data_IF_245187783969
#
_entry.id   IF_245187783969
#
_cell.length_a   1.000
_cell.length_b   1.000
_cell.length_c   1.000
_cell.angle_alpha   90.00
_cell.angle_beta   90.00
_cell.angle_gamma   90.00
#
_symmetry.space_group_name_H-M   'P 1'
#
loop_
_entity.id
_entity.type
_entity.pdbx_description
1 polymer ?
#
# COMPACT_ATOMS: atom_id res chain seq x y z
N UNK A 1 1.96 2.24 -40.70
CA UNK A 1 1.06 0.57 -40.76
C UNK A 1 2.44 0.06 -40.29
N UNK A 2 2.56 0.36 -38.93
CA UNK A 2 3.99 -0.14 -38.19
C UNK A 2 4.19 -1.27 -38.08
N UNK A 3 4.90 -3.04 -38.78
CA UNK A 3 5.68 -3.67 -37.82
C UNK A 3 6.07 -3.63 -35.87
N UNK A 4 4.67 -3.59 -35.25
CA UNK A 4 4.94 -2.92 -33.90
C UNK A 4 5.51 -4.50 -33.25
N UNK A 5 5.12 -5.95 -33.31
CA UNK A 5 5.02 -6.77 -32.58
C UNK A 5 6.49 -7.61 -31.97
N UNK A 6 7.12 -7.06 -33.37
CA UNK A 6 8.80 -7.67 -33.07
C UNK A 6 9.31 -6.99 -31.54
N UNK A 7 9.52 -5.39 -31.58
CA UNK A 7 10.07 -4.42 -30.85
C UNK A 7 9.60 -5.02 -29.62
N UNK A 8 8.18 -5.11 -29.10
CA UNK A 8 7.24 -5.29 -28.25
C UNK A 8 7.91 -6.68 -27.07
N UNK A 9 7.98 -7.86 -28.34
CA UNK A 9 8.83 -8.79 -27.76
C UNK A 9 10.18 -9.00 -27.35
N UNK A 10 10.85 -8.02 -27.59
CA UNK A 10 12.27 -8.19 -27.32
C UNK A 10 12.10 -7.71 -25.45
N UNK A 11 10.86 -6.55 -25.64
CA UNK A 11 10.82 -5.90 -23.70
C UNK A 11 10.62 -6.75 -22.90
N UNK A 12 10.08 -7.69 -23.27
CA UNK A 12 9.33 -8.61 -22.44
C UNK A 12 10.32 -9.11 -20.83
N UNK A 13 9.87 -8.46 -19.70
CA UNK A 13 10.94 -8.54 -18.52
C UNK A 13 11.16 -10.38 -18.32
N UNK A 14 11.83 -10.87 -17.72
CA UNK A 14 12.33 -12.51 -17.87
C UNK A 14 12.51 -12.72 -16.61
N UNK A 15 13.55 -11.46 -15.93
CA UNK A 15 14.35 -11.59 -14.62
C UNK A 15 13.88 -10.56 -14.14
N UNK A 16 13.99 -10.21 -12.43
CA UNK A 16 13.92 -9.04 -11.50
C UNK A 16 15.46 -9.58 -11.05
N UNK A 17 16.23 -8.42 -10.29
CA UNK A 17 16.93 -8.77 -9.32
C UNK A 17 16.36 -7.15 -8.10
N UNK A 18 15.99 -7.92 -7.15
CA UNK A 18 16.11 -6.55 -5.91
C UNK A 18 17.64 -6.75 -5.36
N UNK A 19 18.19 -5.32 -5.08
CA UNK A 19 19.30 -5.15 -4.38
C UNK A 19 19.36 -4.10 -2.83
N UNK A 20 19.96 -4.41 -2.19
CA UNK A 20 20.18 -3.61 -1.43
C UNK A 20 21.73 -3.13 -0.85
N UNK A 21 22.03 -1.27 -1.14
CA UNK A 21 23.21 -0.87 -0.92
C UNK A 21 23.58 -0.43 0.21
N UNK A 22 24.70 0.16 0.47
CA UNK A 22 25.23 0.88 1.91
C UNK A 22 24.22 1.68 1.84
N UNK A 23 23.96 2.91 0.44
CA UNK A 23 23.32 4.04 0.19
C UNK A 23 21.43 4.21 0.25
N UNK A 24 21.12 2.66 0.00
CA UNK A 24 19.65 2.48 -0.24
C UNK A 24 19.43 1.19 -0.89
N UNK A 25 18.32 0.97 -1.75
CA UNK A 25 17.60 -0.09 -2.69
C UNK A 25 17.60 0.23 -4.12
N UNK A 26 17.93 -0.81 -4.84
CA UNK A 26 17.28 -0.56 -6.21
C UNK A 26 16.82 -2.07 -6.81
N UNK A 27 16.27 -1.96 -7.57
CA UNK A 27 16.18 -3.05 -8.58
C UNK A 27 16.19 -3.20 -10.01
N UNK A 28 16.78 -4.26 -10.61
CA UNK A 28 16.81 -4.07 -12.13
C UNK A 28 16.16 -5.42 -12.74
N UNK A 29 15.30 -4.62 -13.76
CA UNK A 29 14.40 -5.29 -14.97
C UNK A 29 15.67 -6.02 -15.86
N UNK A 30 15.38 -7.41 -16.37
CA UNK A 30 16.13 -7.77 -17.70
C UNK A 30 15.18 -8.23 -18.11
N UNK A 31 15.50 -7.98 -19.49
CA UNK A 31 13.88 -8.10 -20.64
C UNK A 31 14.92 -9.50 -21.20
N UNK A 32 14.19 -9.90 -22.13
CA UNK A 32 14.87 -11.36 -23.33
C UNK A 32 15.62 -10.92 -23.90
N UNK A 33 15.71 -9.68 -24.42
CA UNK A 33 17.29 -9.27 -24.98
C UNK A 33 18.14 -9.19 -24.19
N UNK A 34 18.24 -8.60 -23.10
CA UNK A 34 19.40 -8.96 -22.45
C UNK A 34 20.03 -7.62 -21.84
N UNK A 35 18.46 -6.48 -21.65
CA UNK A 35 18.65 -5.34 -21.73
C UNK A 35 18.10 -4.69 -20.65
N UNK A 36 19.08 -3.99 -19.58
CA UNK A 36 18.85 -3.82 -17.89
C UNK A 36 18.26 -2.56 -17.94
N UNK A 37 17.49 -2.67 -16.81
CA UNK A 37 16.52 -1.22 -16.43
C UNK A 37 16.68 -1.39 -15.26
N UNK A 38 17.62 -0.73 -14.66
CA UNK A 38 17.57 -0.02 -13.04
C UNK A 38 16.33 1.10 -12.89
N UNK A 39 15.70 1.12 -11.56
CA UNK A 39 15.37 1.65 -10.74
C UNK A 39 15.74 2.32 -9.18
N UNK A 40 15.95 3.03 -8.89
CA UNK A 40 16.36 3.68 -7.50
C UNK A 40 14.78 3.12 -6.34
N UNK A 41 14.93 2.63 -5.46
CA UNK A 41 13.78 2.54 -4.37
C UNK A 41 13.89 3.39 -3.34
N UNK A 42 15.37 3.97 -2.74
CA UNK A 42 15.56 5.16 -1.90
C UNK A 42 15.97 4.36 -0.76
N UNK A 43 15.46 4.83 0.67
CA UNK A 43 15.51 4.04 1.66
C UNK A 43 16.66 4.15 2.63
N UNK A 44 16.79 3.65 3.78
CA UNK A 44 17.91 3.29 4.70
C UNK A 44 18.61 2.00 4.06
N UNK A 45 19.69 2.54 3.16
CA UNK A 45 20.34 1.38 2.83
C UNK A 45 20.89 0.12 3.83
N UNK A 46 21.26 -0.81 3.72
CA UNK A 46 21.70 -1.99 3.86
C UNK A 46 22.75 -2.09 5.74
N UNK A 47 23.54 -1.03 5.36
CA UNK A 47 24.89 -1.24 6.10
C UNK A 47 23.97 -0.19 7.63
N UNK A 48 24.52 -0.88 8.86
CA UNK A 48 23.91 -0.30 9.96
C UNK A 48 25.05 0.67 10.25
N UNK A 49 24.28 2.29 10.61
CA UNK A 49 25.54 3.12 10.27
C UNK A 49 24.85 4.11 11.76
N UNK A 50 26.21 3.93 12.80
CA UNK A 50 26.07 4.51 13.87
C UNK A 50 26.83 5.75 14.05
N UNK A 51 26.89 7.05 14.11
CA UNK A 51 27.34 8.30 13.72
C UNK A 51 28.57 8.12 14.35
N UNK A 52 29.41 7.82 14.03
CA UNK A 52 30.94 7.78 14.36
C UNK A 52 31.31 7.04 15.23
N UNK A 53 30.27 5.85 15.89
CA UNK A 53 30.70 5.39 16.61
C UNK A 53 30.80 3.37 16.02
N UNK A 54 32.23 2.67 16.71
CA UNK A 54 31.86 1.04 16.26
C UNK A 54 30.93 0.02 17.04
N UNK A 55 29.58 0.72 16.90
CA UNK A 55 28.83 -0.29 17.88
C UNK A 55 28.57 -1.45 16.49
N UNK A 56 28.77 -2.67 16.93
CA UNK A 56 28.10 -3.53 16.25
C UNK A 56 26.96 -4.10 15.70
N UNK A 57 26.33 -4.30 14.90
CA UNK A 57 25.04 -4.68 14.24
C UNK A 57 24.11 -5.31 15.54
N UNK A 58 22.93 -5.01 15.74
CA UNK A 58 22.13 -5.09 16.87
C UNK A 58 21.76 -6.88 16.46
N UNK A 59 21.25 -7.88 16.79
CA UNK A 59 20.53 -8.70 16.49
C UNK A 59 19.55 -8.92 15.94
N UNK A 60 18.49 -7.70 15.62
CA UNK A 60 17.28 -7.63 15.31
C UNK A 60 17.44 -6.52 13.99
N UNK A 61 18.67 -5.92 13.45
CA UNK A 61 18.98 -5.36 12.04
C UNK A 61 19.00 -6.33 11.22
N UNK A 62 19.23 -7.73 11.05
CA UNK A 62 18.74 -8.30 10.12
C UNK A 62 17.57 -8.92 9.80
N UNK A 63 16.52 -8.74 10.93
CA UNK A 63 14.97 -9.08 11.01
C UNK A 63 14.72 -8.12 10.20
N UNK A 64 15.03 -6.45 10.52
CA UNK A 64 14.26 -5.22 10.47
C UNK A 64 14.43 -5.32 8.40
N UNK A 65 16.06 -5.34 8.10
CA UNK A 65 16.27 -5.60 6.65
C UNK A 65 15.00 -6.69 5.92
N UNK A 66 14.96 -7.80 6.72
CA UNK A 66 14.10 -9.34 6.11
C UNK A 66 12.84 -8.75 5.89
N UNK A 67 12.20 -7.24 6.78
CA UNK A 67 10.88 -7.19 6.52
C UNK A 67 11.02 -5.80 5.33
N UNK A 68 11.88 -5.09 5.26
CA UNK A 68 12.13 -4.16 4.44
C UNK A 68 12.15 -4.85 2.77
N UNK A 69 13.17 -5.70 2.93
CA UNK A 69 13.12 -6.54 1.53
C UNK A 69 11.83 -6.99 1.22
N UNK A 70 11.14 -7.76 2.35
CA UNK A 70 9.85 -8.37 2.16
C UNK A 70 8.62 -7.30 0.88
N UNK A 71 9.07 -6.30 1.98
CA UNK A 71 7.84 -4.92 1.56
C UNK A 71 7.98 -4.50 0.46
N UNK A 72 9.57 -3.88 0.25
CA UNK A 72 10.37 -4.04 -1.67
C UNK A 72 10.11 -4.85 -2.42
N UNK A 73 10.37 -6.09 -2.10
CA UNK A 73 10.05 -7.11 -3.01
C UNK A 73 8.11 -7.28 -3.83
N UNK A 74 7.23 -6.95 -2.82
CA UNK A 74 5.90 -6.41 -3.08
C UNK A 74 5.84 -5.42 -3.73
N UNK A 75 6.42 -4.26 -3.99
CA UNK A 75 6.41 -3.37 -4.36
C UNK A 75 6.88 -3.29 -5.59
N UNK A 76 8.38 -3.96 -6.20
CA UNK A 76 8.80 -4.28 -7.24
C UNK A 76 7.72 -5.30 -7.97
N UNK A 77 7.04 -6.41 -7.18
CA UNK A 77 6.12 -7.21 -8.06
C UNK A 77 4.82 -6.17 -8.67
N UNK A 78 4.62 -5.15 -7.94
CA UNK A 78 2.95 -4.44 -8.15
C UNK A 78 3.69 -3.40 -9.53
N UNK A 79 5.09 -2.46 -9.37
CA UNK A 79 5.27 -1.77 -10.37
C UNK A 79 5.61 -2.72 -11.98
N UNK A 80 6.59 -4.13 -11.71
CA UNK A 80 6.34 -4.94 -13.01
C UNK A 80 5.46 -5.63 -13.78
N UNK A 81 4.60 -5.52 -12.99
CA UNK A 81 3.24 -6.39 -13.25
C UNK A 81 2.19 -4.78 -13.55
N UNK A 82 1.88 -3.68 -13.51
CA UNK A 82 1.51 -2.78 -14.24
C UNK A 82 2.34 -2.24 -15.81
N UNK A 83 3.52 -2.47 -15.36
CA UNK A 83 4.11 -1.88 -16.86
C UNK A 83 4.10 -3.26 -17.86
N UNK A 84 4.01 -4.38 -17.45
CA UNK A 84 3.12 -5.84 -18.08
C UNK A 84 1.98 -5.70 -18.59
N UNK A 85 1.19 -5.14 -17.86
CA UNK A 85 -0.11 -4.86 -18.34
C UNK A 85 -0.21 -4.18 -19.55
N UNK A 86 0.32 -2.37 -19.38
CA UNK A 86 0.26 -1.60 -19.60
C UNK A 86 0.83 -2.14 -21.43
N UNK A 87 2.13 -2.86 -21.43
CA UNK A 87 2.69 -3.29 -22.67
C UNK A 87 2.25 -4.60 -23.46
N UNK A 88 1.43 -5.58 -22.34
CA UNK A 88 1.25 -6.76 -22.80
C UNK A 88 0.05 -6.92 -22.76
N UNK A 89 -0.97 -6.44 -22.02
CA UNK A 89 -2.55 -6.36 -21.64
C UNK A 89 -1.80 -8.04 -20.59
N UNK A 90 -0.58 -8.58 -19.89
CA UNK A 90 -0.89 -9.65 -19.32
C UNK A 90 -0.15 -9.14 -17.83
N UNK A 91 0.06 -9.84 -16.93
CA UNK A 91 0.25 -9.57 -15.74
C UNK A 91 1.58 -10.68 -14.93
N UNK A 92 2.46 -9.57 -14.27
CA UNK A 92 3.40 -10.25 -14.23
C UNK A 92 3.54 -11.31 -12.50
N UNK A 93 3.63 -12.40 -12.89
CA UNK A 93 4.06 -13.24 -11.68
C UNK A 93 5.76 -13.83 -11.52
N UNK A 94 6.29 -13.53 -9.84
CA UNK A 94 7.76 -13.08 -9.94
C UNK A 94 7.86 -14.32 -8.34
N UNK A 95 8.43 -15.22 -9.04
CA UNK A 95 9.16 -16.08 -8.11
C UNK A 95 10.53 -15.26 -7.88
N UNK A 96 10.71 -15.66 -6.68
CA UNK A 96 11.65 -14.83 -5.86
C UNK A 96 12.43 -16.01 -5.05
N UNK A 97 13.95 -15.65 -5.07
CA UNK A 97 14.73 -16.59 -4.83
C UNK A 97 15.98 -16.11 -4.24
N UNK A 98 16.37 -16.38 -2.84
CA UNK A 98 17.25 -15.55 -2.00
C UNK A 98 18.57 -15.78 -2.25
N UNK A 99 19.23 -14.60 -2.75
CA UNK A 99 21.16 -14.79 -3.56
C UNK A 99 21.65 -14.66 -2.36
N UNK A 100 21.94 -13.45 -1.54
CA UNK A 100 22.13 -13.20 -0.57
C UNK A 100 21.46 -12.67 0.48
N UNK A 101 20.58 -13.68 1.41
CA UNK A 101 19.56 -12.82 2.33
C UNK A 101 20.18 -11.56 3.42
N UNK A 102 19.65 -10.63 3.51
CA UNK A 102 17.96 -10.20 3.41
C UNK A 102 18.39 -9.49 2.22
N UNK A 103 20.06 -9.06 1.74
CA UNK A 103 19.99 -8.05 1.25
C UNK A 103 19.58 -8.39 -0.44
N UNK A 104 19.93 -9.61 -1.05
CA UNK A 104 19.99 -9.35 -2.63
C UNK A 104 18.63 -10.88 -3.36
N UNK A 105 18.35 -10.55 -3.83
CA UNK A 105 16.90 -11.15 -4.20
C UNK A 105 16.52 -11.29 -5.73
N UNK A 106 17.03 -12.34 -6.31
CA UNK A 106 16.46 -12.86 -7.87
C UNK A 106 14.84 -13.14 -7.86
N UNK A 107 14.57 -12.83 -8.75
CA UNK A 107 13.03 -12.79 -9.47
C UNK A 107 12.83 -13.37 -10.98
N UNK A 108 12.46 -14.47 -11.33
CA UNK A 108 11.67 -15.33 -12.27
C UNK A 108 10.50 -14.60 -12.83
N UNK A 109 10.60 -14.33 -13.89
CA UNK A 109 9.33 -13.25 -13.96
C UNK A 109 8.38 -14.39 -15.04
N UNK A 110 7.30 -14.45 -15.30
CA UNK A 110 6.28 -15.00 -15.85
C UNK A 110 5.54 -14.13 -16.00
N UNK A 111 4.53 -14.11 -17.54
CA UNK A 111 3.70 -13.22 -17.85
C UNK A 111 1.67 -14.27 -17.61
N UNK A 112 0.79 -14.53 -17.25
CA UNK A 112 -0.49 -14.92 -17.15
C UNK A 112 -1.54 -13.71 -17.86
N UNK A 113 -2.25 -14.34 -18.22
CA UNK A 113 -3.64 -13.46 -18.82
C UNK A 113 -3.81 -12.34 -17.42
N UNK A 114 -4.29 -11.50 -17.77
CA UNK A 114 -4.66 -10.32 -16.97
C UNK A 114 -6.05 -10.36 -15.91
N UNK A 115 -5.79 -10.25 -14.81
CA UNK A 115 -6.88 -10.50 -13.61
C UNK A 115 -8.37 -9.71 -14.63
N UNK A 116 -9.33 -10.54 -14.71
CA UNK A 116 -10.19 -9.90 -15.37
C UNK A 116 -10.80 -8.63 -14.43
N UNK A 117 -10.93 -8.45 -13.30
CA UNK A 117 -11.07 -7.51 -12.21
C UNK A 117 -9.90 -6.32 -12.47
N UNK A 118 -8.92 -6.24 -13.43
CA UNK A 118 -8.35 -4.96 -14.30
C UNK A 118 -9.49 -4.09 -14.88
N UNK A 119 -10.53 -4.70 -15.52
CA UNK A 119 -11.41 -4.20 -16.32
C UNK A 119 -12.27 -4.59 -16.17
N UNK A 120 -12.84 -2.35 -15.23
CA UNK A 120 -13.96 -1.72 -14.48
C UNK A 120 -15.33 -3.07 -14.96
N UNK A 121 -16.15 -3.22 -13.66
CA UNK A 121 -17.02 -3.47 -13.38
C UNK A 121 -17.14 -5.01 -13.48
N UNK A 122 -16.51 -5.97 -13.71
CA UNK A 122 -16.38 -7.61 -13.83
C UNK A 122 -16.16 -7.94 -12.28
N UNK A 123 -15.70 -7.12 -11.35
CA UNK A 123 -15.63 -7.83 -9.53
C UNK A 123 -15.97 -6.82 -9.08
N UNK A 124 -17.57 -6.87 -7.89
CA UNK A 124 -17.84 -6.00 -7.01
C UNK A 124 -16.30 -5.64 -6.27
N UNK A 125 -16.62 -4.50 -5.84
CA UNK A 125 -15.53 -4.37 -4.73
C UNK A 125 -15.44 -4.50 -3.72
N UNK A 126 -14.58 -4.43 -2.98
CA UNK A 126 -14.77 -4.65 -0.88
C UNK A 126 -14.57 -2.80 -0.65
N UNK A 127 -16.25 -2.82 -0.42
CA UNK A 127 -16.06 -1.80 0.18
C UNK A 127 -16.40 -1.31 1.90
N UNK A 128 -15.88 -0.39 2.00
CA UNK A 128 -15.81 -0.17 3.40
C UNK A 128 -16.38 1.03 3.75
N UNK A 129 -17.10 1.34 4.40
CA UNK A 129 -18.70 2.70 4.82
C UNK A 129 -17.91 3.02 5.91
N UNK A 130 -17.18 4.36 5.73
CA UNK A 130 -16.77 5.06 7.05
C UNK A 130 -17.79 5.87 7.34
N UNK A 131 -18.00 5.84 8.74
CA UNK A 131 -19.08 6.68 9.51
C UNK A 131 -17.95 7.47 10.82
N UNK A 132 -17.75 8.48 10.76
CA UNK A 132 -17.60 9.54 11.48
C UNK A 132 -17.50 9.55 12.59
N UNK A 133 -16.67 9.60 14.03
CA UNK A 133 -17.34 9.37 15.09
C UNK A 133 -17.59 7.84 15.20
N UNK A 134 -17.65 7.04 14.39
CA UNK A 134 -18.35 5.40 15.35
C UNK A 134 -17.53 4.54 15.09
N UNK A 135 -16.63 4.81 13.49
CA UNK A 135 -15.88 3.42 12.71
C UNK A 135 -16.24 3.38 11.60
N UNK A 136 -15.82 2.14 11.29
CA UNK A 136 -16.34 1.53 9.93
C UNK A 136 -17.61 0.29 9.37
N UNK A 137 -18.16 0.49 8.46
CA UNK A 137 -18.42 -0.77 8.23
C UNK A 137 -17.76 -1.54 6.86
N UNK A 138 -17.86 -2.71 7.50
CA UNK A 138 -17.43 -3.91 6.62
C UNK A 138 -18.20 -4.22 5.90
N UNK A 139 -18.47 -5.34 4.60
CA UNK A 139 -19.23 -6.33 4.25
C UNK A 139 -20.01 -6.92 5.31
N UNK A 140 -18.88 -7.69 6.03
CA UNK A 140 -19.58 -9.01 6.70
C UNK A 140 -18.72 -8.52 8.39
N UNK A 141 -18.55 -7.04 9.10
CA UNK A 141 -18.23 -7.22 9.96
C UNK A 141 -18.34 -5.77 10.44
N UNK A 142 -18.72 -5.01 11.07
CA UNK A 142 -18.14 -3.89 12.05
C UNK A 142 -17.04 -3.93 12.74
N UNK A 143 -16.45 -2.22 12.15
CA UNK A 143 -15.37 -2.14 12.99
C UNK A 143 -15.70 -0.64 13.94
N UNK A 144 -16.09 -0.37 14.86
CA UNK A 144 -16.21 0.80 16.05
C UNK A 144 -15.47 0.90 16.54
N UNK A 145 -14.97 2.24 17.06
CA UNK A 145 -14.06 2.26 18.69
C UNK A 145 -14.10 1.97 19.51
N UNK A 146 -15.22 1.24 19.75
CA UNK A 146 -15.82 0.57 20.61
C UNK A 146 -14.78 -1.08 20.58
N UNK A 147 -14.83 -1.22 19.73
CA UNK A 147 -15.00 -2.37 19.20
C UNK A 147 -13.47 -3.50 20.23
N UNK A 148 -13.44 -4.59 21.09
CA UNK A 148 -12.13 -4.74 21.81
C UNK A 148 -10.97 -5.44 20.37
N UNK A 149 -10.05 -5.09 20.83
CA UNK A 149 -8.86 -5.32 20.06
C UNK A 149 -9.04 -7.14 19.63
N UNK A 150 -9.89 -8.00 20.31
CA UNK A 150 -9.76 -9.45 20.07
C UNK A 150 -10.76 -9.52 18.60
N UNK A 151 -11.77 -8.70 18.63
CA UNK A 151 -13.12 -8.48 17.77
C UNK A 151 -12.39 -7.94 16.57
N UNK A 152 -11.44 -7.06 16.76
CA UNK A 152 -11.16 -6.54 15.62
C UNK A 152 -9.74 -6.99 14.75
N UNK A 153 -9.30 -8.33 15.27
CA UNK A 153 -8.46 -9.09 14.23
C UNK A 153 -9.35 -9.81 13.80
N UNK A 154 -10.23 -10.44 14.74
CA UNK A 154 -11.29 -11.69 13.94
C UNK A 154 -11.79 -10.68 12.75
N UNK A 155 -12.29 -9.56 13.05
CA UNK A 155 -12.81 -8.91 11.91
C UNK A 155 -11.68 -8.86 10.46
N UNK A 156 -10.27 -8.73 10.63
CA UNK A 156 -9.43 -8.17 10.31
C UNK A 156 -9.39 -10.00 9.14
N UNK A 157 -9.18 -10.79 9.64
CA UNK A 157 -8.99 -12.26 9.43
C UNK A 157 -10.60 -12.64 8.77
N UNK A 158 -11.49 -12.25 9.11
CA UNK A 158 -12.32 -12.39 8.29
C UNK A 158 -12.16 -11.64 6.98
N UNK A 159 -11.86 -10.14 6.68
CA UNK A 159 -11.40 -9.69 5.24
C UNK A 159 -10.64 -10.61 4.63
N UNK A 160 -9.54 -10.79 5.40
CA UNK A 160 -8.55 -12.07 4.80
C UNK A 160 -8.69 -13.39 4.06
N UNK A 161 -9.31 -13.89 5.03
CA UNK A 161 -10.20 -14.87 3.98
C UNK A 161 -11.20 -14.63 2.66
N UNK A 162 -12.45 -13.38 2.89
CA UNK A 162 -12.66 -13.11 1.94
C UNK A 162 -12.34 -12.41 0.89
N UNK A 163 -10.91 -12.15 0.88
CA UNK A 163 -10.41 -11.32 -0.35
C UNK A 163 -8.89 -12.51 -0.29
N UNK A 164 -9.03 -13.35 0.04
CA UNK A 164 -7.98 -14.65 -0.53
C UNK A 164 -6.42 -13.82 -0.23
N UNK A 165 -6.43 -13.25 0.79
CA UNK A 165 -4.74 -12.77 1.12
C UNK A 165 -4.67 -13.38 2.13
N UNK A 166 -3.37 -13.38 2.71
CA UNK A 166 -2.74 -13.55 3.92
C UNK A 166 -3.44 -12.95 5.36
N UNK A 167 -3.06 -13.94 6.18
CA UNK A 167 -3.95 -13.46 7.57
C UNK A 167 -2.83 -12.22 8.34
N UNK A 168 -4.22 -11.08 8.65
CA UNK A 168 -3.10 -9.82 9.02
C UNK A 168 -2.14 -10.22 9.63
N UNK A 169 -0.99 -9.73 9.74
CA UNK A 169 0.53 -9.67 10.93
C UNK A 169 0.17 -8.25 11.91
N UNK A 170 1.03 -8.38 12.84
CA UNK A 170 1.47 -7.79 13.96
C UNK A 170 2.16 -6.87 13.28
N UNK A 171 2.26 -5.43 13.23
CA UNK A 171 3.57 -4.54 12.99
C UNK A 171 3.39 -3.18 14.22
N UNK A 172 5.05 -2.94 14.33
CA UNK A 172 4.86 -2.14 15.83
C UNK A 172 5.07 -0.71 14.93
N UNK A 173 4.10 0.24 15.66
CA UNK A 173 3.62 1.56 15.47
C UNK A 173 3.83 2.16 16.71
N UNK A 174 4.42 3.45 16.35
CA UNK A 174 4.39 3.78 17.81
C UNK A 174 3.20 4.85 18.10
N UNK A 175 2.57 5.15 19.33
CA UNK A 175 1.74 5.81 19.80
C UNK A 175 0.45 4.84 19.70
N UNK A 176 0.57 3.51 19.46
CA UNK A 176 -0.42 2.08 19.60
C UNK A 176 -0.13 1.50 20.23
N UNK A 177 -1.34 0.69 20.71
CA UNK A 177 -0.84 -0.55 21.51
C UNK A 177 -0.69 -2.01 20.41
N UNK A 178 -1.21 -2.27 19.45
CA UNK A 178 -1.28 -3.11 18.52
C UNK A 178 -1.62 -2.83 16.88
N UNK A 179 -1.05 -2.73 16.19
CA UNK A 179 -1.49 -2.38 14.48
C UNK A 179 -0.57 -3.79 13.79
N UNK A 180 -2.13 -3.81 13.09
CA UNK A 180 -2.25 -4.71 11.81
C UNK A 180 -2.94 -4.30 10.53
N UNK A 181 -2.92 -4.80 9.54
CA UNK A 181 -2.94 -4.75 8.17
C UNK A 181 -3.57 -5.76 7.37
N UNK A 182 -4.66 -6.16 6.50
CA UNK A 182 -4.90 -7.32 5.88
C UNK A 182 -5.01 -6.62 4.16
N UNK A 183 -4.61 -6.98 3.23
CA UNK A 183 -4.95 -6.28 2.10
C UNK A 183 -5.78 -6.74 1.36
N UNK A 184 -6.09 -5.75 0.75
CA UNK A 184 -7.86 -5.82 -0.25
C UNK A 184 -7.16 -5.20 -1.54
N UNK A 185 -7.45 -6.51 -2.63
CA UNK A 185 -6.71 -6.30 -3.86
C UNK A 185 -5.36 -5.71 -3.91
N UNK A 186 -4.85 -4.39 -3.92
CA UNK A 186 -3.48 -3.85 -4.03
C UNK A 186 -3.82 -2.68 -3.02
N UNK A 187 -4.40 -2.24 -2.98
CA UNK A 187 -4.90 -1.45 -1.26
C UNK A 187 -4.48 -2.56 0.42
N UNK A 188 -4.90 -1.39 1.31
CA UNK A 188 -4.72 -2.22 2.58
C UNK A 188 -5.99 -1.56 3.66
N UNK A 189 -6.35 -2.14 4.27
CA UNK A 189 -7.09 -2.30 5.48
C UNK A 189 -6.43 -2.24 6.78
N UNK A 190 -6.16 -1.30 7.42
CA UNK A 190 -5.23 -1.46 8.44
C UNK A 190 -6.15 -1.13 10.00
N UNK A 191 -5.61 -1.44 11.05
CA UNK A 191 -6.35 -1.15 12.55
C UNK A 191 -4.93 -0.69 13.59
N UNK A 192 -5.32 0.30 14.53
CA UNK A 192 -4.41 0.64 15.41
C UNK A 192 -5.13 0.43 16.69
N UNK A 193 -4.73 -0.28 17.69
CA UNK A 193 -5.44 -0.32 18.94
C UNK A 193 -4.50 0.80 20.33
N UNK A 194 -5.24 1.25 20.86
CA UNK A 194 -5.22 2.04 22.43
C UNK A 194 -5.59 1.36 23.72
N UNK A 195 -5.32 1.38 24.29
CA UNK A 195 -5.39 1.10 25.62
C UNK A 195 -6.08 2.30 26.47
N UNK A 196 -7.67 1.79 26.64
CA UNK A 196 -8.14 3.49 27.15
C UNK A 196 -7.68 3.21 28.74
N UNK A 197 -8.50 4.36 29.42
CA UNK A 197 -8.11 4.46 30.92
C UNK A 197 -8.96 3.14 31.71
N UNK A 198 -9.83 2.45 31.50
CA UNK A 198 -10.67 1.50 31.78
C UNK A 198 -9.20 0.10 31.61
N UNK A 199 -8.20 0.22 31.32
CA UNK A 199 -7.52 -0.84 30.70
C UNK A 199 -7.79 -2.02 29.92
N UNK A 200 -9.16 -1.41 28.82
CA UNK A 200 -9.20 -2.25 27.85
C UNK A 200 -8.50 -1.47 26.60
N UNK A 201 -7.95 -2.78 25.82
CA UNK A 201 -7.67 -2.67 24.60
C UNK A 201 -9.19 -2.41 23.09
N UNK A 202 -8.96 -1.26 22.36
CA UNK A 202 -9.82 -0.75 21.98
C UNK A 202 -9.79 -0.25 20.64
N UNK A 203 -10.28 -0.02 19.44
CA UNK A 203 -9.57 0.17 18.02
C UNK A 203 -10.01 1.42 18.22
N UNK A 204 -8.45 2.02 17.59
CA UNK A 204 -7.94 3.88 17.97
C UNK A 204 -8.33 4.90 16.83
N UNK A 205 -7.95 3.37 15.24
CA UNK A 205 -7.38 4.28 14.29
C UNK A 205 -7.59 2.94 13.42
N UNK A 206 -8.13 3.34 12.36
CA UNK A 206 -8.78 2.48 11.38
C UNK A 206 -8.36 3.49 9.75
N UNK A 207 -7.34 2.68 9.40
CA UNK A 207 -6.41 3.76 7.94
C UNK A 207 -6.85 2.84 6.96
N UNK A 208 -6.89 3.06 5.43
CA UNK A 208 -7.03 2.58 4.25
C UNK A 208 -6.51 3.36 3.64
N UNK A 209 -5.41 2.40 2.24
CA UNK A 209 -5.03 3.35 1.43
C UNK A 209 -4.89 1.76 0.31
N UNK A 210 -5.10 2.90 -0.92
CA UNK A 210 -5.08 2.64 -2.35
C UNK A 210 -4.00 3.17 -3.11
N UNK A 211 -3.05 2.97 -3.56
CA UNK A 211 -2.38 3.15 -4.10
C UNK A 211 -2.65 3.06 -5.80
N UNK A 212 -1.90 4.09 -6.62
CA UNK A 212 -2.23 4.19 -7.73
C UNK A 212 -2.12 3.13 -8.88
N UNK A 213 -2.62 3.25 -9.58
CA UNK A 213 -2.62 2.29 -10.82
C UNK A 213 -4.23 1.59 -10.43
N UNK A 214 -4.11 0.12 -10.84
CA UNK A 214 -5.20 -0.72 -10.50
C UNK A 214 -5.75 -1.40 -9.31
N UNK A 215 -6.64 -1.23 -9.28
CA UNK A 215 -7.10 -1.43 -6.98
C UNK A 215 -7.29 -2.96 -6.97
N UNK A 216 -6.74 -3.92 -7.74
CA UNK A 216 -6.64 -5.21 -7.39
C UNK A 216 -8.37 -5.82 -7.30
N UNK A 217 -8.03 -7.12 -7.43
CA UNK A 217 -9.29 -8.14 -6.92
C UNK A 217 -9.58 -8.41 -5.60
N UNK A 218 -10.93 -8.08 -4.47
CA UNK A 218 -11.35 -7.38 -5.26
C UNK A 218 -10.74 -5.78 -5.21
N UNK A 219 -11.89 -4.55 -5.53
CA UNK A 219 -10.80 -2.99 -5.08
C UNK A 219 -11.04 -2.58 -3.85
N UNK A 220 -10.29 -2.33 -3.04
CA UNK A 220 -10.90 -1.69 -2.02
C UNK A 220 -11.54 -0.10 -2.46
N UNK A 221 -12.69 0.12 -2.14
CA UNK A 221 -13.36 1.55 -1.78
C UNK A 221 -13.71 1.86 -0.37
N UNK A 222 -13.58 3.44 -0.07
CA UNK A 222 -13.43 3.63 1.13
C UNK A 222 -14.23 5.15 0.86
N UNK A 223 -15.29 4.74 1.48
CA UNK A 223 -16.80 5.15 0.94
C UNK A 223 -16.84 6.15 2.40
N UNK A 224 -17.70 7.65 2.56
CA UNK A 224 -18.25 8.29 2.66
C UNK A 224 -19.29 9.17 2.18
N UNK A 225 -20.39 8.72 2.97
CA UNK A 225 -21.83 9.16 2.04
C UNK A 225 -22.31 8.77 0.87
N UNK A 226 -21.43 7.35 0.67
CA UNK A 226 -21.70 6.78 -1.13
C UNK A 226 -20.85 7.28 -1.93
N UNK A 227 -19.70 8.23 -1.17
CA UNK A 227 -18.21 9.00 -1.81
C UNK A 227 -17.20 8.11 -2.31
N UNK A 228 -16.89 7.95 -2.81
CA UNK A 228 -15.39 6.88 -2.90
C UNK A 228 -14.52 8.00 -2.81
N UNK A 229 -14.00 8.31 -1.72
CA UNK A 229 -13.09 9.35 -1.08
C UNK A 229 -11.28 9.31 -1.94
N UNK A 230 -11.20 7.73 -2.51
CA UNK A 230 -9.98 7.75 -3.09
C UNK A 230 -9.81 7.33 -4.70
N UNK A 231 -11.28 7.97 -5.30
CA UNK A 231 -11.59 8.04 -6.39
C UNK A 231 -12.24 8.98 -7.12
N UNK A 232 -12.25 10.08 -5.82
CA UNK A 232 -13.16 11.37 -6.77
C UNK A 232 -11.60 12.45 -6.60
N UNK A 233 -11.71 13.34 -7.26
CA UNK A 233 -11.17 14.12 -7.19
C UNK A 233 -10.91 14.82 -5.96
N UNK A 234 -9.38 14.62 -5.28
CA UNK A 234 -8.98 15.73 -3.91
C UNK A 234 -9.82 16.66 -3.79
N UNK A 235 -10.27 17.83 -4.92
CA UNK A 235 -10.84 19.07 -5.10
C UNK A 235 -11.96 19.09 -4.97
N UNK A 236 -12.65 18.43 -5.36
CA UNK A 236 -14.09 17.81 -5.54
C UNK A 236 -14.26 17.51 -3.95
N UNK A 237 -13.73 16.46 -3.69
CA UNK A 237 -13.87 15.63 -1.80
C UNK A 237 -13.53 16.78 -0.83
N UNK A 238 -12.77 17.97 -0.75
CA UNK A 238 -12.36 18.60 -0.41
C UNK A 238 -13.50 20.30 -0.50
N UNK A 239 -14.12 20.12 -1.55
CA UNK A 239 -15.34 21.23 -1.92
C UNK A 239 -16.31 20.90 -0.82
N UNK A 240 -16.81 19.34 -1.29
CA UNK A 240 -18.07 18.81 -0.91
C UNK A 240 -18.16 18.85 1.05
N UNK A 241 -16.82 18.48 1.86
CA UNK A 241 -16.66 18.66 3.17
C UNK A 241 -16.95 20.42 3.54
N UNK A 242 -16.39 20.78 2.69
CA UNK A 242 -16.51 22.52 3.37
C UNK A 242 -17.99 22.78 3.00
N UNK A 243 -18.55 22.70 1.92
CA UNK A 243 -20.37 22.86 1.67
C UNK A 243 -20.90 22.55 2.65
N UNK A 244 -20.43 21.07 3.45
CA UNK A 244 -21.20 20.45 4.54
C UNK A 244 -20.69 20.87 5.79
N UNK A 245 -20.03 22.25 5.69
CA UNK A 245 -19.80 22.86 6.96
C UNK A 245 -18.87 22.49 7.36
N UNK A 246 -17.81 21.53 7.35
CA UNK A 246 -16.47 21.29 8.33
C UNK A 246 -15.48 21.87 7.75
N UNK A 247 -14.34 22.14 8.62
CA UNK A 247 -13.21 22.81 8.65
C UNK A 247 -12.52 21.68 8.30
N UNK A 248 -11.57 22.28 7.63
CA UNK A 248 -10.29 21.65 6.43
C UNK A 248 -9.03 22.15 6.68
N UNK A 249 -8.51 21.51 8.09
CA UNK A 249 -7.01 22.11 7.98
C UNK A 249 -6.06 21.23 7.55
N UNK A 250 -5.29 22.78 6.60
CA UNK A 250 -4.22 21.31 5.51
C UNK A 250 -2.69 21.58 6.69
N UNK A 251 -2.02 20.51 6.55
CA UNK A 251 -0.84 20.28 7.23
C UNK A 251 0.18 19.08 5.94
N UNK A 252 0.57 20.07 5.00
CA UNK A 252 1.54 19.93 3.95
C UNK A 252 0.80 18.61 3.32
N UNK A 253 1.25 17.13 2.98
CA UNK A 253 0.40 16.37 2.31
C UNK A 253 -0.75 15.85 2.96
N UNK A 254 -0.98 16.40 3.86
CA UNK A 254 -2.57 16.16 4.73
C UNK A 254 -3.87 17.21 4.67
N UNK A 255 -4.66 16.42 4.55
CA UNK A 255 -5.92 17.05 4.76
C UNK A 255 -6.59 16.49 6.09
N UNK A 256 -7.24 17.64 7.01
CA UNK A 256 -7.41 16.97 8.45
C UNK A 256 -9.06 17.68 8.43
N UNK A 257 -9.80 16.57 8.93
CA UNK A 257 -11.39 17.22 8.92
C UNK A 257 -11.51 16.63 10.50
N UNK A 258 -11.06 17.88 11.56
CA UNK A 258 -10.94 17.36 12.93
C UNK A 258 -12.34 16.70 13.54
N UNK A 259 -13.45 17.64 13.01
CA UNK A 259 -14.94 17.10 13.21
C UNK A 259 -15.18 15.86 12.72
N UNK A 260 -15.06 15.24 11.90
CA UNK A 260 -15.16 13.75 11.23
C UNK A 260 -14.22 13.05 12.04
N UNK A 261 -13.39 13.19 12.94
CA UNK A 261 -12.01 12.41 12.94
C UNK A 261 -11.04 11.66 11.85
N UNK A 262 -11.39 13.06 10.90
CA UNK A 262 -10.89 12.44 9.35
C UNK A 262 -9.57 12.51 9.11
N UNK A 263 -8.57 12.00 8.57
CA UNK A 263 -7.36 12.83 7.97
C UNK A 263 -7.38 11.98 6.03
N UNK A 264 -6.99 12.78 5.66
CA UNK A 264 -6.95 12.40 3.80
C UNK A 264 -5.54 12.55 3.38
N UNK A 265 -4.83 11.71 2.70
CA UNK A 265 -3.88 11.20 2.57
C UNK A 265 -3.38 11.32 1.21
N UNK A 266 -2.96 12.46 0.64
CA UNK A 266 -2.66 13.09 -0.73
C UNK A 266 -1.43 11.78 -1.24
N UNK A 267 -2.03 11.37 -2.56
CA UNK A 267 -1.35 10.51 -3.39
C UNK A 267 0.32 11.23 -3.74
N UNK A 268 0.96 9.92 -3.63
CA UNK A 268 2.31 10.31 -4.21
C UNK A 268 2.18 9.84 -5.36
N UNK A 269 2.92 10.88 -6.14
CA UNK A 269 3.26 10.46 -7.40
C UNK A 269 4.12 9.34 -8.40
N UNK A 270 3.56 8.78 -9.01
CA UNK A 270 5.21 7.75 -9.51
C UNK A 270 5.95 8.25 -9.78
N UNK A 271 7.16 7.91 -8.73
CA UNK A 271 9.04 8.63 -8.16
C UNK A 271 8.76 9.51 -7.02
N UNK A 272 9.20 8.61 -6.31
CA UNK A 272 9.43 9.19 -4.77
C UNK A 272 11.29 9.53 -5.25
N UNK A 273 11.96 9.61 -6.39
CA UNK A 273 12.97 10.36 -6.89
C UNK A 273 12.92 11.72 -6.94
N UNK A 274 13.72 12.80 -5.82
CA UNK A 274 13.66 13.96 -6.37
C UNK A 274 14.10 14.42 -7.97
N UNK A 275 12.96 14.61 -8.24
CA UNK A 275 12.91 15.40 -9.91
C UNK A 275 12.35 14.59 -10.57
N UNK A 276 11.16 13.42 -10.52
CA UNK A 276 10.55 12.64 -11.36
C UNK A 276 9.30 14.03 -11.50
N UNK A 277 8.84 14.35 -12.14
CA UNK A 277 7.59 14.74 -12.67
C UNK A 277 6.83 13.83 -12.83
N UNK A 278 6.29 13.04 -11.91
CA UNK A 278 4.85 12.00 -11.91
C UNK A 278 4.13 13.46 -11.50
N UNK A 279 2.97 13.49 -12.46
CA UNK A 279 2.32 14.63 -12.32
C UNK A 279 1.19 13.84 -10.94
N UNK A 280 0.58 14.13 -9.58
CA UNK A 280 -0.14 13.59 -9.11
C UNK A 280 -1.00 13.84 -9.63
N UNK A 281 -2.25 12.17 -9.95
CA UNK A 281 -3.39 12.68 -10.49
C UNK A 281 -4.78 13.50 -9.78
N UNK A 282 -4.40 14.32 -8.73
CA UNK A 282 -5.17 15.01 -8.33
C UNK A 282 -5.79 14.31 -7.17
N UNK A 283 -5.68 13.28 -6.51
CA UNK A 283 -6.58 12.02 -6.08
C UNK A 283 -5.64 11.61 -4.68
N UNK A 284 -6.35 11.45 -3.45
CA UNK A 284 -6.19 10.50 -2.27
C UNK A 284 -5.76 9.28 -2.45
N UNK A 285 -4.47 9.17 -1.62
CA UNK A 285 -4.17 8.21 -1.49
C UNK A 285 -4.46 6.43 -0.92
N UNK A 286 -4.66 7.62 0.68
CA UNK A 286 -5.37 7.14 1.73
C UNK A 286 -6.67 8.23 2.74
N UNK A 287 -6.52 7.33 3.61
CA UNK A 287 -7.98 8.01 4.44
C UNK A 287 -7.66 7.03 6.02
N UNK A 288 -7.42 8.05 6.32
CA UNK A 288 -7.22 7.61 8.30
C UNK A 288 -8.96 8.16 8.82
N UNK A 289 -9.40 7.18 9.56
CA UNK A 289 -10.36 7.45 10.86
C UNK A 289 -10.01 7.10 12.27
N UNK A 290 -10.23 8.00 13.19
CA UNK A 290 -10.25 8.13 14.47
C UNK A 290 -10.71 8.79 15.23
N UNK A 291 -11.03 7.85 16.61
CA UNK A 291 -12.27 8.55 17.38
C UNK A 291 -12.12 9.78 16.70
N UNK A 292 -12.89 11.99 17.51
CA UNK A 292 -12.96 12.45 17.59
C UNK A 292 -12.61 12.76 19.09
N UNK A 293 -11.80 13.50 19.19
CA UNK A 293 -10.87 14.09 20.32
C UNK A 293 -11.84 15.04 20.81
#
# INVERSE_FOLDING_TARGET
>A
MWGEDARAYGRVPVRVVLRGEPDGWHYVVVDRAGDERRAELGGSGVRWQTGGRRDEEPPWWRARLAEIAGSLREHVAKEVTDRCFDLFAAEAEITWFGVDEPVCWEGLVTLRDADPARFPGRVPPFVVTLIPGRGVLLPDAHLVFDTPAADAWTALEAVARTCRTPAPAARFLCGWADHRAVRVGRGSLAVSTERRPDGVERVGEIFGERPPGWGGNPELRLRLDGIDLLDEPAQDVLWLLKDLGHDVVTRGRLRRVPTLGLTLYERDGPGGAPGAEGTADGRFGGVSLSAPS
#
